data_IF_701801576287
#
_entry.id   IF_701801576287
#
_cell.length_a   1.000
_cell.length_b   1.000
_cell.length_c   1.000
_cell.angle_alpha   90.00
_cell.angle_beta   90.00
_cell.angle_gamma   90.00
#
_symmetry.space_group_name_H-M   'P 1'
#
loop_
_entity.id
_entity.type
_entity.pdbx_description
1 polymer ?
#
# COMPACT_ATOMS: atom_id res chain seq x y z
N UNK A 1 17.50 -23.92 30.43
CA UNK A 1 18.22 -22.42 31.36
C UNK A 1 19.33 -23.43 31.71
N UNK A 2 20.53 -23.37 31.23
CA UNK A 2 21.88 -23.96 31.21
C UNK A 2 22.50 -23.26 31.55
N UNK A 3 23.09 -23.55 33.15
CA UNK A 3 23.83 -23.01 34.16
C UNK A 3 24.92 -23.69 34.22
N UNK A 4 26.13 -23.24 32.99
CA UNK A 4 27.97 -23.59 33.24
C UNK A 4 28.33 -22.73 34.44
N UNK A 5 29.17 -24.22 34.98
CA UNK A 5 30.02 -23.58 36.48
C UNK A 5 31.21 -23.58 35.51
N UNK A 6 32.20 -22.30 36.70
CA UNK A 6 33.26 -21.92 36.14
C UNK A 6 33.91 -22.37 37.02
N UNK A 7 35.14 -23.63 36.36
CA UNK A 7 35.87 -23.89 37.49
C UNK A 7 37.31 -23.23 37.80
N UNK A 8 37.34 -22.90 38.70
CA UNK A 8 38.76 -22.17 39.98
C UNK A 8 39.94 -23.26 38.98
N UNK A 9 40.91 -22.64 38.09
CA UNK A 9 41.57 -22.62 37.79
C UNK A 9 43.16 -22.17 39.01
N UNK A 10 44.19 -22.51 38.99
CA UNK A 10 45.48 -22.58 40.28
C UNK A 10 46.30 -21.19 39.31
N UNK A 11 46.50 -20.47 40.37
CA UNK A 11 48.19 -19.78 40.38
C UNK A 11 48.95 -20.30 40.11
N UNK A 12 49.91 -19.77 39.11
CA UNK A 12 50.95 -20.66 38.75
C UNK A 12 51.80 -19.40 37.90
N UNK A 13 53.05 -18.82 38.64
CA UNK A 13 53.22 -17.65 38.55
C UNK A 13 54.15 -17.71 37.07
N UNK A 14 53.49 -17.58 35.52
CA UNK A 14 54.03 -17.65 34.43
C UNK A 14 55.62 -16.40 34.26
N UNK A 15 55.95 -15.58 35.60
CA UNK A 15 56.48 -14.65 35.29
C UNK A 15 58.15 -15.18 36.03
N UNK A 16 58.40 -16.64 34.93
CA UNK A 16 60.14 -16.32 34.99
C UNK A 16 60.52 -16.96 33.95
N UNK A 17 60.14 -16.82 32.50
CA UNK A 17 60.66 -16.99 31.44
C UNK A 17 60.56 -16.14 30.27
N UNK A 18 60.95 -14.86 30.75
CA UNK A 18 61.04 -13.39 29.60
C UNK A 18 61.98 -13.15 29.15
N UNK A 19 63.52 -13.48 29.98
CA UNK A 19 64.55 -13.10 29.66
C UNK A 19 65.85 -13.74 28.62
N UNK A 20 65.36 -14.32 27.26
CA UNK A 20 66.13 -15.11 26.73
C UNK A 20 65.57 -14.62 25.47
N UNK A 21 64.83 -13.32 25.16
CA UNK A 21 64.64 -13.21 23.58
C UNK A 21 65.46 -12.24 22.94
N UNK A 22 66.88 -12.49 21.95
CA UNK A 22 67.49 -11.27 21.96
C UNK A 22 66.74 -10.37 20.97
N UNK A 23 66.80 -9.13 21.61
CA UNK A 23 66.23 -8.07 21.27
C UNK A 23 66.82 -7.44 19.00
N UNK A 24 66.76 -8.51 18.59
CA UNK A 24 67.14 -8.07 17.01
C UNK A 24 65.66 -6.77 16.59
N UNK A 25 66.35 -5.52 17.31
CA UNK A 25 66.03 -4.47 17.29
C UNK A 25 66.53 -3.77 15.66
N UNK A 26 66.29 -4.86 14.76
CA UNK A 26 65.74 -4.15 13.09
C UNK A 26 64.65 -2.99 13.03
N UNK A 27 66.01 -1.97 12.85
CA UNK A 27 65.25 -0.80 12.16
C UNK A 27 65.00 -1.30 11.36
N UNK A 28 63.42 -1.50 10.80
CA UNK A 28 62.75 -1.87 9.83
C UNK A 28 62.36 -0.50 9.20
N UNK A 29 62.86 -0.37 7.61
CA UNK A 29 62.75 0.45 7.12
C UNK A 29 61.66 0.89 6.36
N UNK A 30 60.40 1.21 7.54
CA UNK A 30 58.96 1.57 6.69
C UNK A 30 58.88 2.71 5.69
N UNK A 31 60.45 3.32 5.50
CA UNK A 31 60.16 4.69 4.50
C UNK A 31 59.71 4.16 3.02
N UNK A 32 60.37 3.04 2.69
CA UNK A 32 60.00 2.03 1.34
C UNK A 32 58.34 2.01 1.09
N UNK A 33 57.61 1.31 2.08
CA UNK A 33 56.27 1.14 1.78
C UNK A 33 54.93 2.32 1.97
N UNK A 34 55.50 3.49 2.31
CA UNK A 34 55.32 5.12 2.20
C UNK A 34 54.83 5.50 0.90
N UNK A 35 56.41 5.27 0.05
CA UNK A 35 56.21 5.27 -1.58
C UNK A 35 54.96 4.91 -2.26
N UNK A 36 54.58 4.28 -2.05
CA UNK A 36 53.07 3.27 -2.80
C UNK A 36 51.73 3.66 -1.98
N UNK A 37 52.18 4.57 -0.89
CA UNK A 37 50.50 5.06 -0.43
C UNK A 37 49.24 5.44 -1.40
N UNK A 38 48.37 4.95 -1.49
CA UNK A 38 47.50 5.87 -2.79
C UNK A 38 47.14 7.36 -1.95
N UNK A 39 47.49 8.18 -2.65
CA UNK A 39 47.40 9.35 -2.62
C UNK A 39 45.95 9.91 -2.52
N UNK A 40 45.50 9.94 -0.93
CA UNK A 40 44.02 10.33 -0.95
C UNK A 40 43.86 11.67 -0.99
N UNK A 41 43.30 12.16 -2.47
CA UNK A 41 43.13 13.25 -2.94
C UNK A 41 41.85 13.80 -2.19
N UNK A 42 41.44 14.27 -0.85
CA UNK A 42 40.27 14.52 -0.49
C UNK A 42 39.88 16.10 -1.48
N UNK A 43 38.39 15.65 -1.78
CA UNK A 43 37.41 16.55 -3.18
C UNK A 43 37.47 17.45 -1.50
N UNK A 44 37.37 18.89 -1.68
CA UNK A 44 36.46 19.75 -0.61
C UNK A 44 35.28 20.04 -0.90
N UNK A 45 34.32 19.85 0.63
CA UNK A 45 32.86 19.45 0.26
C UNK A 45 32.45 20.91 -0.19
N UNK A 46 31.57 20.66 -1.15
CA UNK A 46 30.71 21.65 -1.98
C UNK A 46 29.13 21.39 -1.24
N UNK A 47 28.63 22.10 -0.59
CA UNK A 47 27.40 22.01 -0.12
C UNK A 47 26.45 21.47 -1.76
N UNK A 48 25.40 20.79 -1.53
CA UNK A 48 24.23 20.30 -2.38
C UNK A 48 23.96 22.13 -2.88
N UNK A 49 24.00 21.74 -4.14
CA UNK A 49 23.16 23.10 -4.55
C UNK A 49 21.25 22.31 -3.99
N UNK A 50 20.46 23.77 -3.39
CA UNK A 50 19.71 23.90 -2.79
C UNK A 50 18.02 23.53 -4.21
N UNK A 51 18.11 22.39 -4.72
CA UNK A 51 16.98 22.17 -5.79
C UNK A 51 15.98 21.36 -5.08
N UNK A 52 14.49 21.24 -5.77
CA UNK A 52 13.46 20.55 -5.28
C UNK A 52 13.37 19.45 -5.25
N UNK A 53 13.65 18.39 -4.77
CA UNK A 53 13.32 17.22 -4.50
C UNK A 53 12.73 16.33 -6.53
N UNK A 54 11.68 16.97 -6.76
CA UNK A 54 11.38 16.61 -8.13
C UNK A 54 12.12 17.21 -9.20
N UNK A 55 12.19 18.31 -9.18
CA UNK A 55 13.50 19.32 -10.18
C UNK A 55 14.98 18.40 -10.27
N UNK A 56 15.17 17.49 -9.54
CA UNK A 56 16.78 17.32 -9.31
C UNK A 56 16.16 15.57 -10.15
N UNK A 57 14.71 14.78 -9.48
CA UNK A 57 15.26 13.58 -10.22
C UNK A 57 14.71 14.07 -11.71
N UNK A 58 13.71 15.02 -12.21
CA UNK A 58 13.82 15.17 -13.56
C UNK A 58 15.27 15.72 -14.66
N UNK A 59 15.52 16.59 -13.98
CA UNK A 59 16.79 16.98 -14.31
C UNK A 59 17.92 15.84 -14.60
N UNK A 60 17.83 14.75 -13.54
CA UNK A 60 18.60 13.48 -13.45
C UNK A 60 18.27 12.49 -14.57
N UNK A 61 16.96 12.39 -14.81
CA UNK A 61 16.16 11.52 -15.46
C UNK A 61 15.87 9.80 -14.87
N UNK A 62 16.03 10.31 -13.65
CA UNK A 62 15.73 9.27 -12.39
C UNK A 62 14.60 8.09 -13.15
N UNK A 63 14.33 6.70 -13.21
CA UNK A 63 13.50 5.79 -13.50
C UNK A 63 12.70 5.95 -12.09
N UNK A 64 11.07 5.62 -12.47
CA UNK A 64 10.28 5.48 -11.49
C UNK A 64 10.25 4.32 -11.27
N UNK A 65 10.91 3.68 -10.37
CA UNK A 65 10.78 2.01 -9.43
C UNK A 65 9.15 1.52 -10.04
N UNK A 66 8.80 0.60 -10.21
CA UNK A 66 7.39 -0.19 -10.25
C UNK A 66 6.75 -0.30 -9.50
N UNK A 67 5.39 0.02 -8.93
CA UNK A 67 4.59 0.00 -8.18
C UNK A 67 3.31 -0.61 -8.56
N UNK A 68 2.35 -0.58 -9.17
CA UNK A 68 1.11 -0.76 -9.63
C UNK A 68 1.49 -2.50 -10.06
N UNK A 69 2.12 -2.52 -11.08
CA UNK A 69 2.56 -3.81 -11.81
C UNK A 69 3.65 -4.80 -11.27
N UNK A 70 3.91 -4.30 -10.13
CA UNK A 70 4.91 -5.46 -9.29
C UNK A 70 3.83 -5.83 -7.63
N UNK A 71 2.93 -4.63 -7.30
CA UNK A 71 2.59 -4.80 -6.32
C UNK A 71 1.10 -5.90 -5.93
N UNK A 72 1.47 -6.98 -5.13
CA UNK A 72 0.84 -8.06 -4.76
C UNK A 72 -1.04 -7.29 -4.59
N UNK A 73 -1.70 -8.20 -4.99
CA UNK A 73 -3.31 -7.46 -4.76
C UNK A 73 -3.98 -8.21 -3.59
N UNK A 74 -3.90 -6.76 -2.96
CA UNK A 74 -4.79 -7.10 -1.45
C UNK A 74 -5.92 -6.75 -0.84
N UNK A 75 -6.81 -7.52 -0.32
CA UNK A 75 -8.40 -7.53 -0.38
C UNK A 75 -8.47 -6.03 -0.08
N UNK A 76 -7.45 -5.09 1.17
CA UNK A 76 -7.92 -4.19 1.32
C UNK A 76 -7.76 -3.21 0.24
N UNK A 77 -6.62 -3.05 -0.82
CA UNK A 77 -6.33 -2.25 -2.10
C UNK A 77 -7.31 -2.43 -2.64
N UNK A 78 -8.05 -3.22 -3.28
CA UNK A 78 -8.69 -4.29 -4.08
C UNK A 78 -10.56 -3.25 -3.50
N UNK A 79 -10.81 -3.01 -2.26
CA UNK A 79 -11.68 -2.42 -1.93
C UNK A 79 -11.84 -1.18 -1.97
N UNK A 80 -10.69 -0.72 -1.39
CA UNK A 80 -10.12 0.86 -1.78
C UNK A 80 -10.57 1.82 -3.01
N UNK A 81 -10.23 0.60 -4.10
CA UNK A 81 -10.29 0.79 -5.37
C UNK A 81 -11.60 1.03 -5.87
N UNK A 82 -12.53 -0.70 -5.85
CA UNK A 82 -13.60 -1.02 -5.77
C UNK A 82 -14.64 0.47 -5.51
N UNK A 83 -14.29 0.59 -4.32
CA UNK A 83 -15.31 1.99 -3.77
C UNK A 83 -15.14 3.08 -4.11
N UNK A 84 -13.57 3.60 -5.13
CA UNK A 84 -13.54 4.69 -5.37
C UNK A 84 -14.57 4.88 -7.21
N UNK A 85 -14.45 3.24 -7.51
CA UNK A 85 -15.09 3.40 -8.83
C UNK A 85 -16.61 3.46 -8.30
N UNK A 86 -17.00 2.53 -7.49
CA UNK A 86 -18.27 3.29 -7.35
C UNK A 86 -18.61 4.23 -6.84
N UNK A 87 -18.14 4.83 -6.20
CA UNK A 87 -18.68 6.29 -5.92
C UNK A 87 -18.74 6.99 -7.11
N UNK A 88 -17.66 6.96 -8.28
CA UNK A 88 -17.48 7.77 -9.35
C UNK A 88 -18.91 6.95 -10.05
N UNK A 89 -19.27 5.84 -10.17
CA UNK A 89 -20.22 5.26 -11.21
C UNK A 89 -21.83 5.91 -10.29
N UNK A 90 -21.59 6.07 -9.06
CA UNK A 90 -23.32 6.65 -8.13
C UNK A 90 -22.94 7.86 -8.55
N UNK A 91 -22.25 8.72 -8.39
CA UNK A 91 -22.45 10.12 -8.91
C UNK A 91 -22.25 10.67 -10.87
N UNK A 92 -22.20 9.32 -11.29
CA UNK A 92 -22.20 9.41 -12.77
C UNK A 92 -24.14 9.17 -12.88
N UNK A 93 -24.54 8.14 -12.14
CA UNK A 93 -26.01 7.84 -12.14
C UNK A 93 -26.90 9.30 -11.20
N UNK A 94 -26.78 9.95 -10.80
CA UNK A 94 -27.21 10.82 -10.30
C UNK A 94 -26.84 12.19 -11.02
N UNK A 95 -25.92 12.58 -11.75
CA UNK A 95 -25.74 13.38 -12.62
C UNK A 95 -25.76 12.73 -13.70
N UNK A 96 -26.25 11.82 -14.31
CA UNK A 96 -27.09 11.72 -15.87
C UNK A 96 -28.60 11.90 -15.56
N UNK A 97 -29.16 11.47 -14.48
CA UNK A 97 -30.48 11.54 -14.00
C UNK A 97 -30.78 12.90 -13.77
N UNK A 98 -30.28 13.63 -13.06
CA UNK A 98 -30.38 14.93 -12.92
C UNK A 98 -30.27 16.02 -14.12
N UNK A 99 -29.32 15.80 -15.31
CA UNK A 99 -29.29 16.38 -16.32
C UNK A 99 -30.10 15.69 -17.39
N UNK A 100 -30.84 14.49 -17.19
CA UNK A 100 -31.76 13.96 -18.27
C UNK A 100 -32.96 14.77 -17.59
N UNK A 101 -33.43 14.44 -16.66
CA UNK A 101 -34.68 15.71 -16.26
C UNK A 101 -34.84 16.62 -16.74
N UNK A 102 -33.61 17.26 -16.81
CA UNK A 102 -33.66 18.75 -16.88
C UNK A 102 -33.61 19.26 -18.92
N UNK A 103 -32.94 18.16 -19.50
CA UNK A 103 -32.75 18.27 -21.13
C UNK A 103 -33.65 17.30 -21.82
N UNK A 104 -34.42 16.80 -21.18
CA UNK A 104 -35.07 15.27 -21.89
C UNK A 104 -36.44 16.35 -22.28
N UNK A 105 -37.36 15.61 -23.54
CA UNK A 105 -38.39 16.47 -23.59
C UNK A 105 -39.70 15.43 -22.61
N UNK A 106 -39.71 14.28 -22.63
CA UNK A 106 -40.86 13.97 -21.59
C UNK A 106 -40.58 13.33 -20.20
N UNK A 107 -41.28 13.22 -19.44
CA UNK A 107 -40.88 12.67 -17.92
C UNK A 107 -40.35 11.32 -17.79
N UNK A 108 -40.09 10.75 -16.64
CA UNK A 108 -39.86 9.36 -15.99
C UNK A 108 -40.66 8.36 -16.43
N UNK A 109 -42.20 9.12 -16.74
CA UNK A 109 -43.14 7.54 -16.93
C UNK A 109 -43.42 7.28 -18.03
N UNK A 110 -42.68 8.17 -19.36
CA UNK A 110 -42.77 7.85 -20.37
C UNK A 110 -41.51 7.38 -21.00
N UNK A 111 -40.42 7.01 -20.43
CA UNK A 111 -39.03 5.83 -20.31
C UNK A 111 -39.13 5.03 -19.84
N UNK A 112 -40.04 5.17 -18.85
CA UNK A 112 -40.46 3.84 -18.13
C UNK A 112 -41.21 2.72 -18.93
N UNK A 113 -42.15 3.19 -19.76
CA UNK A 113 -42.81 2.69 -20.58
C UNK A 113 -42.40 1.98 -21.94
N UNK A 114 -41.48 2.70 -22.34
CA UNK A 114 -40.26 2.12 -23.13
C UNK A 114 -39.87 1.34 -22.95
N UNK A 115 -39.03 1.16 -21.64
CA UNK A 115 -38.56 -0.04 -21.01
C UNK A 115 -39.46 -1.17 -20.98
N UNK A 116 -40.83 -0.97 -20.45
CA UNK A 116 -41.92 -2.01 -20.18
C UNK A 116 -42.19 -2.65 -21.47
N UNK A 117 -42.19 -1.65 -22.64
CA UNK A 117 -42.60 -2.29 -24.21
C UNK A 117 -41.50 -3.37 -24.28
N UNK A 118 -40.30 -3.09 -24.20
CA UNK A 118 -39.23 -4.05 -24.34
C UNK A 118 -39.71 -5.77 -24.35
N UNK A 119 -40.50 -5.59 -23.74
CA UNK A 119 -40.98 -7.17 -22.51
C UNK A 119 -40.49 -7.96 -22.35
N UNK A 120 -38.83 -7.43 -21.52
CA UNK A 120 -38.08 -8.09 -20.80
C UNK A 120 -38.70 -9.24 -20.27
N UNK A 121 -38.02 -10.18 -19.96
CA UNK A 121 -37.88 -11.71 -19.42
C UNK A 121 -37.54 -11.31 -17.62
N UNK A 122 -38.43 -11.66 -16.87
CA UNK A 122 -38.08 -11.14 -15.69
C UNK A 122 -36.68 -11.74 -14.80
N UNK A 123 -35.84 -12.57 -15.18
CA UNK A 123 -34.32 -12.72 -15.47
C UNK A 123 -33.91 -11.68 -15.54
N UNK A 124 -33.87 -11.18 -17.15
CA UNK A 124 -33.08 -10.20 -17.34
C UNK A 124 -33.31 -8.61 -16.64
N UNK A 125 -34.59 -8.76 -16.32
CA UNK A 125 -35.08 -7.33 -15.86
C UNK A 125 -34.09 -7.62 -14.32
N UNK A 126 -34.27 -8.74 -13.72
CA UNK A 126 -33.85 -8.80 -12.23
C UNK A 126 -32.12 -8.71 -12.21
N UNK A 127 -31.19 -9.09 -13.41
CA UNK A 127 -29.77 -9.22 -13.57
C UNK A 127 -29.95 -7.47 -13.88
N UNK A 128 -30.36 -6.65 -14.71
CA UNK A 128 -30.53 -4.86 -15.00
C UNK A 128 -30.84 -4.46 -13.75
N UNK A 129 -31.56 -4.95 -12.56
CA UNK A 129 -31.51 -4.10 -11.37
C UNK A 129 -30.53 -4.22 -10.75
N UNK A 130 -29.82 -5.90 -10.56
CA UNK A 130 -28.75 -6.44 -9.67
C UNK A 130 -27.74 -5.57 -10.00
N UNK A 131 -27.20 -5.33 -11.43
CA UNK A 131 -26.32 -4.27 -11.79
C UNK A 131 -26.42 -2.84 -11.38
N UNK A 132 -26.96 -2.37 -11.41
CA UNK A 132 -27.72 -1.14 -10.95
C UNK A 132 -27.72 -1.08 -9.49
N UNK A 133 -28.29 -1.95 -8.88
CA UNK A 133 -27.98 -1.80 -6.97
C UNK A 133 -26.86 -2.51 -6.48
N UNK A 134 -26.31 -2.94 -7.51
CA UNK A 134 -24.57 -3.36 -6.45
C UNK A 134 -23.70 -2.76 -6.31
N UNK A 135 -23.80 -0.99 -7.14
CA UNK A 135 -22.82 -0.06 -6.80
C UNK A 135 -23.23 0.72 -5.58
N UNK A 136 -24.56 0.13 -5.01
CA UNK A 136 -25.30 1.19 -4.00
C UNK A 136 -25.20 0.39 -3.08
N UNK A 137 -25.17 -0.91 -3.07
CA UNK A 137 -25.04 -1.79 -1.95
C UNK A 137 -23.50 -1.96 -1.95
N UNK A 138 -22.82 -1.90 -2.44
CA UNK A 138 -21.22 -2.02 -2.02
C UNK A 138 -20.76 -0.89 -1.67
N UNK A 139 -21.26 0.67 -2.39
CA UNK A 139 -20.38 1.98 -1.98
C UNK A 139 -21.28 2.12 -0.01
N UNK A 140 -22.50 1.68 -0.32
CA UNK A 140 -22.83 2.24 0.98
C UNK A 140 -22.03 0.98 2.25
N UNK A 141 -22.39 -0.18 2.32
CA UNK A 141 -21.66 -1.09 3.35
C UNK A 141 -20.15 -0.91 3.76
N UNK A 142 -19.35 -0.12 2.66
CA UNK A 142 -18.01 -0.18 2.79
C UNK A 142 -17.99 1.76 3.08
N UNK A 143 -18.86 2.05 2.74
CA UNK A 143 -18.48 3.61 3.55
C UNK A 143 -18.91 3.34 5.01
N UNK A 144 -20.31 2.77 5.04
CA UNK A 144 -20.35 2.33 7.24
C UNK A 144 -18.65 2.20 7.43
N UNK A 145 -17.79 1.32 6.79
CA UNK A 145 -17.00 0.59 7.53
C UNK A 145 -15.37 2.25 6.94
N UNK A 146 -15.65 2.67 6.23
CA UNK A 146 -15.22 3.86 6.63
C UNK A 146 -15.16 4.72 7.35
N UNK A 147 -16.37 5.53 7.46
CA UNK A 147 -16.82 6.35 9.19
C UNK A 147 -16.57 5.56 10.03
N UNK A 148 -16.68 4.48 10.32
CA UNK A 148 -16.20 3.19 11.35
C UNK A 148 -14.54 3.52 11.60
N UNK A 149 -13.66 3.66 10.35
CA UNK A 149 -12.09 4.27 10.17
C UNK A 149 -12.08 5.23 10.90
N UNK A 150 -12.83 6.35 9.94
CA UNK A 150 -12.63 7.73 10.77
C UNK A 150 -12.84 7.85 12.06
N UNK A 151 -13.52 7.32 13.14
CA UNK A 151 -13.45 7.26 14.17
C UNK A 151 -12.32 6.66 14.79
N UNK A 152 -11.03 5.88 14.39
CA UNK A 152 -10.26 5.25 14.84
C UNK A 152 -10.42 3.79 15.75
N UNK A 153 -11.05 3.00 14.87
CA UNK A 153 -11.97 2.03 15.34
C UNK A 153 -11.97 0.60 14.41
N UNK A 154 -11.29 -0.57 14.73
CA UNK A 154 -11.38 -1.38 13.61
C UNK A 154 -10.11 -1.46 12.67
N UNK A 155 -8.49 -0.66 13.04
CA UNK A 155 -7.96 -0.40 12.18
C UNK A 155 -6.58 -1.37 12.32
N UNK A 156 -6.57 -2.77 13.43
CA UNK A 156 -5.91 -3.71 13.39
C UNK A 156 -6.05 -4.55 12.26
N UNK A 157 -5.24 -5.35 12.10
CA UNK A 157 -5.00 -6.13 10.08
C UNK A 157 -6.51 -6.92 10.69
N UNK A 158 -6.57 -7.59 11.25
CA UNK A 158 -7.45 -9.02 11.58
C UNK A 158 -8.59 -8.00 11.52
N UNK A 159 -8.63 -7.39 12.30
CA UNK A 159 -9.88 -6.17 12.30
C UNK A 159 -10.44 -6.06 10.35
N UNK A 160 -9.73 -5.24 9.95
CA UNK A 160 -9.42 -4.92 8.70
C UNK A 160 -9.62 -5.95 7.66
N UNK A 161 -9.23 -7.29 7.57
CA UNK A 161 -9.67 -8.34 6.96
C UNK A 161 -10.95 -8.81 7.52
N UNK A 162 -11.42 -8.96 8.49
CA UNK A 162 -12.54 -9.78 8.70
C UNK A 162 -13.45 -8.03 8.77
N UNK A 163 -14.01 -7.29 8.86
CA UNK A 163 -14.67 -6.09 8.49
C UNK A 163 -14.90 -6.22 7.35
N UNK A 164 -13.61 -6.16 6.28
CA UNK A 164 -13.58 -6.50 4.95
C UNK A 164 -14.76 -7.56 4.39
N UNK A 165 -14.53 -8.64 4.72
CA UNK A 165 -15.41 -9.64 4.28
C UNK A 165 -16.84 -9.71 4.67
N UNK A 166 -16.88 -8.86 6.29
CA UNK A 166 -18.13 -8.82 6.60
C UNK A 166 -18.90 -7.67 5.87
N UNK A 167 -18.71 -6.52 5.25
CA UNK A 167 -19.36 -5.56 4.40
C UNK A 167 -19.57 -6.58 3.25
N UNK A 168 -18.76 -6.79 2.47
CA UNK A 168 -18.78 -8.46 0.89
C UNK A 168 -20.08 -8.92 1.23
N UNK A 169 -20.13 -9.71 2.36
CA UNK A 169 -21.57 -10.41 2.88
C UNK A 169 -22.90 -9.18 2.91
N UNK A 170 -22.35 -8.11 3.55
CA UNK A 170 -23.94 -7.40 3.57
C UNK A 170 -24.11 -6.53 2.11
N UNK A 171 -22.90 -6.31 1.44
CA UNK A 171 -23.25 -5.74 0.10
C UNK A 171 -24.31 -6.64 -0.66
N UNK A 172 -23.76 -8.27 -0.66
CA UNK A 172 -24.78 -9.22 -1.40
C UNK A 172 -25.83 -8.93 -1.03
N UNK A 173 -25.86 -9.37 0.51
CA UNK A 173 -27.34 -9.02 0.96
C UNK A 173 -28.29 -7.42 0.37
N UNK A 174 -27.69 -6.39 0.60
CA UNK A 174 -28.36 -5.06 0.12
C UNK A 174 -28.55 -5.23 -1.34
N UNK A 175 -27.86 -5.51 -1.93
CA UNK A 175 -27.85 -5.46 -3.66
C UNK A 175 -28.91 -6.67 -4.10
N UNK A 176 -28.95 -7.77 -3.44
CA UNK A 176 -30.10 -8.62 -3.32
C UNK A 176 -31.54 -8.52 -3.46
N UNK A 177 -31.41 -7.70 -2.11
CA UNK A 177 -32.86 -7.03 -1.72
C UNK A 177 -33.34 -6.08 -2.46
N UNK A 178 -32.49 -5.29 -2.83
CA UNK A 178 -32.86 -4.02 -3.80
C UNK A 178 -33.46 -4.49 -5.54
N UNK A 179 -32.19 -5.51 -5.71
CA UNK A 179 -32.68 -6.14 -7.05
C UNK A 179 -33.80 -6.52 -7.06
N UNK A 180 -34.65 -7.19 -5.91
CA UNK A 180 -35.66 -7.91 -5.44
C UNK A 180 -37.46 -6.90 -5.41
N UNK A 181 -36.87 -5.78 -5.48
CA UNK A 181 -38.23 -5.12 -5.19
C UNK A 181 -38.63 -4.66 -6.58
#
# INVERSE_FOLDING_TARGET
MAFFNCGRLGSRSLLASINKVPTVLGSASYAQAAASAPKIVYKKFEPPQIEHHDDRNARLKRPMSPHLSIYAPQLTSILSVTHRATGIILSGYFGALGIGALVLPHDISHYITIIENLNLSPATLFVAKFLLAAPVGYHFANGIRHLVWDMAKGLTIKEVYSSGYAMLGLTVAITVLLASL
#
